data_IF_715742361054
#
_entry.id   IF_715742361054
#
_cell.length_a   1.000
_cell.length_b   1.000
_cell.length_c   1.000
_cell.angle_alpha   90.00
_cell.angle_beta   90.00
_cell.angle_gamma   90.00
#
_symmetry.space_group_name_H-M   'P 1'
#
loop_
_entity.id
_entity.type
_entity.pdbx_description
1 polymer ?
#
# COMPACT_ATOMS: atom_id res chain seq x y z
N UNK A 1 -0.73 -3.45 15.46
CA UNK A 1 -1.90 -3.24 14.27
C UNK A 1 -1.78 -4.55 13.01
N UNK A 2 -2.76 -4.77 12.30
CA UNK A 2 -2.73 -5.35 11.01
C UNK A 2 -3.44 -4.63 10.26
N UNK A 3 -3.06 -4.59 8.41
CA UNK A 3 -4.33 -4.05 7.44
C UNK A 3 -4.91 -5.12 7.32
N UNK A 4 -6.16 -5.16 7.82
CA UNK A 4 -7.35 -5.41 7.46
C UNK A 4 -8.06 -5.05 6.23
N UNK A 5 -8.08 -4.08 5.67
CA UNK A 5 -8.63 -3.68 4.39
C UNK A 5 -7.95 -2.66 3.68
N UNK A 6 -7.63 -2.61 2.62
CA UNK A 6 -7.30 -0.95 1.44
C UNK A 6 -8.23 -1.00 0.90
N UNK A 7 -8.56 -0.29 -0.03
CA UNK A 7 -9.39 0.16 -1.28
C UNK A 7 -8.17 0.86 -1.81
N UNK A 8 -8.44 0.71 -3.71
CA UNK A 8 -7.86 1.79 -4.35
C UNK A 8 -9.17 2.05 -4.90
N UNK A 9 -9.81 3.79 -4.81
CA UNK A 9 -10.37 3.68 -5.93
C UNK A 9 -10.46 3.33 -7.39
N UNK A 10 -11.78 3.04 -7.94
CA UNK A 10 -12.05 2.61 -9.59
C UNK A 10 -11.41 1.26 -9.71
N UNK A 11 -10.42 0.42 -8.77
CA UNK A 11 -10.31 -0.79 -8.77
C UNK A 11 -11.15 -1.45 -8.11
N UNK A 12 -10.96 -1.23 -6.55
CA UNK A 12 -11.81 -2.29 -5.38
C UNK A 12 -11.40 -2.51 -3.89
N UNK A 13 -11.57 -2.93 -3.64
CA UNK A 13 -11.15 -3.38 -1.81
C UNK A 13 -10.17 -4.78 -2.10
N UNK A 14 -9.40 -4.96 -1.14
CA UNK A 14 -8.30 -5.99 -0.21
C UNK A 14 -8.70 -5.95 0.45
N UNK A 15 -8.94 -7.34 1.07
CA UNK A 15 -8.84 -7.77 2.10
C UNK A 15 -8.31 -8.69 2.57
N UNK A 16 -7.26 -8.77 3.98
CA UNK A 16 -6.36 -10.09 4.42
C UNK A 16 -7.10 -10.78 4.89
N UNK A 17 -7.05 -11.94 5.08
CA UNK A 17 -7.83 -13.01 5.76
C UNK A 17 -6.68 -12.95 7.46
N UNK A 18 -8.09 -13.10 8.29
CA UNK A 18 -7.62 -13.39 9.55
C UNK A 18 -6.48 -13.83 10.40
N UNK A 19 -5.06 -13.82 10.29
CA UNK A 19 -3.82 -13.84 10.65
C UNK A 19 -3.56 -14.12 12.14
N UNK A 20 -2.87 -14.74 12.74
CA UNK A 20 -2.15 -14.22 14.57
C UNK A 20 -0.65 -14.69 13.98
N UNK A 21 -0.39 -14.34 12.62
CA UNK A 21 0.92 -13.50 12.63
C UNK A 21 1.24 -12.15 11.95
N UNK A 22 0.84 -11.04 12.75
CA UNK A 22 0.91 -10.52 12.74
C UNK A 22 1.68 -9.14 11.72
N UNK A 23 2.84 -9.52 11.35
CA UNK A 23 4.31 -9.13 10.80
C UNK A 23 4.86 -10.36 9.71
N UNK A 24 4.15 -11.41 9.71
CA UNK A 24 4.11 -12.35 8.34
C UNK A 24 3.63 -12.03 7.59
N UNK A 25 4.31 -11.90 6.36
CA UNK A 25 3.38 -11.35 4.85
C UNK A 25 3.18 -12.86 3.89
N UNK A 26 3.02 -13.67 4.72
CA UNK A 26 3.25 -14.82 3.73
C UNK A 26 1.91 -15.47 4.37
N UNK A 27 1.13 -14.85 5.72
CA UNK A 27 0.36 -16.15 6.39
C UNK A 27 -0.78 -15.13 6.16
N UNK A 28 -1.99 -15.73 5.99
CA UNK A 28 -3.27 -14.23 5.86
C UNK A 28 -3.75 -14.49 3.95
N UNK A 29 -5.01 -14.85 3.45
CA UNK A 29 -4.92 -15.06 2.20
C UNK A 29 -5.71 -13.25 1.63
N UNK A 30 -5.22 -12.63 0.23
CA UNK A 30 -5.58 -11.80 0.04
C UNK A 30 -7.47 -12.25 -0.40
N UNK A 31 -8.38 -11.64 -0.16
CA UNK A 31 -9.32 -11.69 -0.86
C UNK A 31 -9.45 -10.63 -1.46
N UNK A 32 -10.16 -10.47 -2.67
CA UNK A 32 -10.01 -9.01 -4.03
C UNK A 32 -11.66 -8.74 -3.92
N UNK A 33 -12.44 -7.89 -3.49
CA UNK A 33 -13.51 -7.27 -4.14
C UNK A 33 -13.50 -6.47 -5.37
N UNK A 34 -14.28 -6.10 -6.57
CA UNK A 34 -14.18 -5.26 -7.41
C UNK A 34 -15.07 -3.74 -6.69
N UNK A 35 -15.89 -4.32 -5.64
CA UNK A 35 -16.69 -2.99 -5.01
C UNK A 35 -16.14 -1.99 -4.12
N UNK A 36 -16.98 -0.99 -4.05
CA UNK A 36 -16.20 -0.04 -3.00
C UNK A 36 -16.91 -0.19 -1.63
N UNK A 37 -15.89 0.17 -0.11
CA UNK A 37 -16.13 -0.42 0.97
C UNK A 37 -17.78 0.02 1.05
N UNK A 38 -18.32 0.80 0.82
CA UNK A 38 -19.53 1.69 1.71
C UNK A 38 -20.38 0.42 0.46
N UNK A 39 -20.21 -0.67 -0.26
CA UNK A 39 -21.00 -1.17 -1.09
C UNK A 39 -20.60 -3.11 -0.49
N UNK A 40 -19.72 -3.15 0.45
CA UNK A 40 -19.21 -4.26 1.03
C UNK A 40 -20.15 -4.26 2.77
N UNK A 41 -20.39 -5.29 3.04
CA UNK A 41 -20.75 -5.63 4.34
C UNK A 41 -19.34 -6.70 4.99
N UNK A 42 -18.86 -5.98 5.37
CA UNK A 42 -17.79 -6.12 6.15
C UNK A 42 -17.87 -7.04 7.57
N UNK A 43 -19.44 -7.00 8.18
CA UNK A 43 -19.39 -8.22 9.14
C UNK A 43 -19.74 -9.56 8.49
N UNK A 44 -20.46 -9.74 7.17
CA UNK A 44 -20.67 -11.08 6.76
C UNK A 44 -19.22 -11.29 6.14
N UNK A 45 -18.54 -10.84 5.69
CA UNK A 45 -17.03 -11.08 5.52
C UNK A 45 -16.02 -11.55 6.24
N UNK A 46 -15.96 -10.96 7.74
CA UNK A 46 -15.64 -11.31 8.76
C UNK A 46 -16.20 -13.09 9.11
N UNK A 47 -17.48 -13.19 9.25
CA UNK A 47 -18.39 -14.38 9.36
C UNK A 47 -18.03 -15.40 7.87
N UNK A 48 -17.48 -15.31 6.95
CA UNK A 48 -16.98 -15.97 6.10
C UNK A 48 -17.99 -16.01 4.92
N UNK A 49 -19.01 -15.30 5.00
CA UNK A 49 -19.96 -14.97 3.66
C UNK A 49 -19.86 -14.09 3.03
N UNK A 50 -19.84 -14.11 1.54
CA UNK A 50 -20.10 -13.20 0.66
C UNK A 50 -19.09 -11.81 0.00
N UNK A 51 -18.54 -12.27 -1.11
CA UNK A 51 -18.32 -11.01 -1.42
C UNK A 51 -16.75 -11.01 -2.26
N UNK A 52 -16.10 -10.73 -3.34
CA UNK A 52 -15.15 -11.20 -3.47
C UNK A 52 -14.33 -12.67 -3.29
N UNK A 53 -13.08 -12.80 -4.04
CA UNK A 53 -12.56 -13.86 -4.77
C UNK A 53 -11.07 -14.08 -3.95
N UNK A 54 -10.55 -15.38 -3.28
CA UNK A 54 -9.41 -15.16 -3.33
C UNK A 54 -8.82 -15.74 -4.16
N UNK A 55 -7.43 -14.15 -4.47
CA UNK A 55 -6.91 -14.53 -5.72
C UNK A 55 -4.75 -14.38 -4.64
N UNK A 56 -4.39 -15.23 -5.83
CA UNK A 56 -2.85 -14.84 -5.82
C UNK A 56 -2.38 -13.35 -5.27
N UNK A 57 -1.58 -13.06 -4.68
CA UNK A 57 -0.76 -11.62 -4.92
C UNK A 57 -0.02 -11.39 -6.33
N UNK A 58 0.15 -12.63 -6.54
CA UNK A 58 0.98 -12.26 -7.95
C UNK A 58 0.26 -12.19 -8.98
N UNK A 59 -1.05 -13.05 -9.25
CA UNK A 59 -2.00 -12.62 -9.98
C UNK A 59 -2.56 -10.97 -9.99
N UNK A 60 -3.30 -10.68 -9.03
CA UNK A 60 -3.64 -9.60 -8.41
C UNK A 60 -2.20 -8.36 -9.53
N UNK A 61 -1.43 -8.65 -9.18
CA UNK A 61 0.14 -7.89 -9.99
C UNK A 61 -0.12 -8.06 -11.19
N UNK A 62 -0.38 -9.16 -11.98
CA UNK A 62 -0.33 -9.97 -13.37
C UNK A 62 -1.48 -8.99 -14.14
N UNK A 63 -2.62 -8.97 -13.43
CA UNK A 63 -3.90 -8.75 -13.76
C UNK A 63 -4.27 -7.08 -13.30
N UNK A 64 -2.91 -6.59 -12.62
CA UNK A 64 -3.55 -5.32 -11.47
C UNK A 64 -3.49 -4.49 -13.07
N UNK A 65 -3.84 -3.10 -13.36
CA UNK A 65 -3.50 -1.80 -13.81
C UNK A 65 -2.13 -0.84 -13.25
N UNK A 66 -1.66 -0.24 -13.50
CA UNK A 66 -0.26 0.32 -13.56
C UNK A 66 -0.44 0.99 -11.87
N UNK A 67 -2.00 1.35 -11.24
CA UNK A 67 -2.73 1.64 -9.83
C UNK A 67 -2.74 1.20 -9.00
N UNK A 68 -2.44 -0.45 -8.83
CA UNK A 68 -2.17 -1.27 -7.79
C UNK A 68 -0.58 -1.03 -7.13
N UNK A 69 0.42 -1.20 -8.10
CA UNK A 69 1.59 -0.78 -8.21
C UNK A 69 2.04 0.87 -7.88
N UNK A 70 1.19 1.41 -8.01
CA UNK A 70 1.68 3.07 -7.21
C UNK A 70 0.76 3.19 -6.29
N UNK A 71 0.50 2.72 -5.87
CA UNK A 71 -0.53 2.38 -4.83
C UNK A 71 0.63 1.62 -3.63
N UNK A 72 1.22 0.61 -3.96
CA UNK A 72 1.98 -0.40 -3.26
C UNK A 72 3.07 0.46 -3.16
N UNK A 73 4.14 1.41 -3.79
CA UNK A 73 4.59 2.71 -3.97
C UNK A 73 4.69 2.99 -3.34
N UNK A 74 3.45 3.45 -2.72
CA UNK A 74 3.67 5.00 -1.70
C UNK A 74 3.54 4.29 -0.30
N UNK A 75 2.80 2.91 -0.50
CA UNK A 75 3.17 2.25 0.88
C UNK A 75 4.70 1.66 1.31
N UNK A 76 5.11 1.39 0.18
CA UNK A 76 6.51 0.95 0.32
C UNK A 76 7.28 1.96 0.44
N UNK A 77 7.51 3.25 -0.20
CA UNK A 77 8.35 3.94 -0.19
C UNK A 77 7.96 5.20 0.80
N UNK A 78 7.09 5.51 1.13
CA UNK A 78 6.96 6.71 1.85
C UNK A 78 6.32 6.20 3.20
N UNK A 79 7.49 5.24 3.61
CA UNK A 79 6.91 4.50 5.34
C UNK A 79 8.75 4.15 5.18
N UNK A 80 9.20 3.76 7.33
CA UNK A 80 10.32 3.67 7.51
C UNK A 80 10.08 2.50 7.88
N UNK A 81 8.91 1.91 8.45
CA UNK A 81 8.86 0.39 9.47
C UNK A 81 10.01 -0.60 8.49
N UNK A 82 10.66 -1.08 8.88
CA UNK A 82 11.36 -2.34 8.48
C UNK A 82 10.43 -3.49 9.12
N UNK A 83 10.00 -4.55 7.83
CA UNK A 83 9.80 -5.93 8.02
C UNK A 83 10.89 -6.97 7.57
N UNK A 84 11.25 -8.09 8.28
CA UNK A 84 12.33 -8.69 7.39
C UNK A 84 11.67 -10.24 8.32
N UNK A 85 12.17 -11.31 7.51
CA UNK A 85 11.80 -12.81 7.74
C UNK A 85 13.51 -13.32 8.55
N UNK A 86 13.78 -13.91 9.34
CA UNK A 86 14.64 -14.40 9.41
C UNK A 86 14.19 -16.29 9.83
N UNK A 87 14.97 -17.33 9.20
CA UNK A 87 14.72 -18.69 9.99
C UNK A 87 13.25 -19.14 10.28
N UNK A 88 12.24 -18.43 9.04
CA UNK A 88 11.07 -18.31 9.02
C UNK A 88 10.12 -17.44 10.31
N UNK A 89 10.81 -16.91 11.55
CA UNK A 89 10.34 -15.91 12.09
C UNK A 89 10.38 -14.41 11.48
N UNK A 90 8.94 -13.75 11.49
CA UNK A 90 8.85 -12.43 10.81
C UNK A 90 9.28 -11.51 12.15
N UNK A 91 10.17 -10.28 12.13
CA UNK A 91 10.35 -9.20 12.85
C UNK A 91 10.48 -8.07 11.87
N UNK A 92 9.20 -7.07 12.59
CA UNK A 92 9.16 -5.48 12.65
C UNK A 92 9.66 -4.31 13.37
N UNK A 93 9.82 -3.18 12.68
CA UNK A 93 10.26 -2.68 13.84
C UNK A 93 9.94 -1.38 13.22
N UNK A 94 9.23 -0.18 14.07
CA UNK A 94 8.68 1.27 13.82
C UNK A 94 7.26 1.09 14.37
N UNK A 95 6.48 2.21 13.97
CA UNK A 95 5.43 2.98 14.27
C UNK A 95 4.24 1.15 13.95
N UNK A 96 3.11 0.93 14.45
CA UNK A 96 2.38 0.00 14.60
C UNK A 96 1.84 0.12 13.12
N UNK A 97 1.03 1.21 12.68
CA UNK A 97 0.55 1.82 11.90
C UNK A 97 1.52 1.65 10.23
N UNK A 98 2.62 2.15 10.67
CA UNK A 98 3.90 1.46 9.33
C UNK A 98 4.18 0.72 8.98
N UNK A 99 4.37 -0.18 10.08
CA UNK A 99 4.92 -1.73 10.60
C UNK A 99 3.31 -2.40 9.46
N UNK A 100 1.66 -2.33 9.87
CA UNK A 100 0.56 -3.11 9.25
C UNK A 100 0.91 -2.49 7.98
N UNK A 101 1.04 -1.26 7.10
CA UNK A 101 0.95 -1.02 5.91
C UNK A 101 2.38 -1.59 5.12
N UNK A 102 3.05 -1.45 5.76
CA UNK A 102 4.58 -2.10 4.92
C UNK A 102 4.35 -3.64 5.25
N UNK A 103 3.72 -4.84 6.39
CA UNK A 103 3.84 -6.23 6.06
C UNK A 103 2.34 -6.08 4.86
N UNK A 104 1.26 -5.16 4.92
CA UNK A 104 0.67 -5.14 3.46
C UNK A 104 1.27 -5.45 1.91
N UNK A 105 2.24 -4.06 1.98
CA UNK A 105 3.17 -4.09 0.42
C UNK A 105 3.43 -5.40 0.46
N UNK A 106 4.46 -5.56 1.75
CA UNK A 106 5.52 -7.07 1.47
C UNK A 106 4.83 -8.61 0.79
N UNK A 107 3.26 -8.48 1.25
CA UNK A 107 2.13 -9.83 0.63
C UNK A 107 2.55 -9.50 -0.91
N UNK A 108 2.77 -8.40 -1.46
CA UNK A 108 2.99 -8.36 -3.02
C UNK A 108 4.27 -8.20 -3.36
N UNK A 109 5.34 -8.69 -2.19
CA UNK A 109 6.43 -9.11 -2.74
C UNK A 109 6.98 -7.28 -3.22
N UNK A 110 6.36 -6.41 -2.38
CA UNK A 110 6.81 -4.64 -2.91
C UNK A 110 7.81 -4.34 -1.32
N UNK A 111 8.65 -4.62 -1.32
CA UNK A 111 9.63 -4.41 0.14
C UNK A 111 10.12 -2.94 -0.40
N UNK A 112 10.70 -2.39 0.05
CA UNK A 112 11.57 -0.88 0.25
C UNK A 112 12.64 -1.18 -0.09
N UNK A 113 13.33 -2.75 0.60
CA UNK A 113 14.66 -3.22 0.69
C UNK A 113 14.76 -3.22 -0.96
N UNK A 114 13.48 -4.07 -1.65
CA UNK A 114 13.99 -4.91 -3.01
C UNK A 114 13.85 -3.62 -3.76
N UNK A 115 13.08 -2.21 -3.46
CA UNK A 115 12.86 -1.13 -4.48
C UNK A 115 13.80 -0.14 -4.24
N UNK A 116 14.60 0.21 -3.54
CA UNK A 116 15.44 1.02 -3.11
C UNK A 116 17.01 0.72 -3.02
N UNK A 117 17.51 1.20 -3.77
CA UNK A 117 18.96 1.56 -3.67
C UNK A 117 19.64 2.11 -4.72
N UNK A 118 21.10 1.89 -5.07
CA UNK A 118 21.98 2.00 -6.33
C UNK A 118 21.59 1.23 -7.60
N UNK A 119 21.35 0.25 -7.49
CA UNK A 119 20.76 -0.97 -8.24
C UNK A 119 19.64 -0.96 -8.69
N UNK A 120 18.81 -0.75 -8.06
CA UNK A 120 17.14 -0.95 -7.39
C UNK A 120 16.29 0.34 -8.09
N UNK A 121 15.36 0.64 -8.74
CA UNK A 121 14.48 1.32 -9.55
C UNK A 121 14.90 2.99 -8.67
N UNK A 122 14.60 2.80 -7.36
CA UNK A 122 14.59 3.97 -6.31
C UNK A 122 15.62 4.47 -6.15
N UNK A 123 16.33 5.52 -6.05
CA UNK A 123 16.97 6.44 -5.31
C UNK A 123 16.15 7.45 -4.55
N UNK A 124 16.61 7.05 -3.14
CA UNK A 124 15.75 8.15 -2.11
C UNK A 124 17.14 9.39 -2.39
N UNK A 125 16.22 10.44 -1.96
CA UNK A 125 16.94 12.09 -2.08
C UNK A 125 17.26 12.61 -0.81
N UNK A 126 15.72 12.83 -0.10
CA UNK A 126 15.09 13.07 0.40
C UNK A 126 13.50 12.16 1.86
N UNK A 127 14.17 12.66 2.88
CA UNK A 127 12.82 12.12 4.18
C UNK A 127 12.31 13.43 4.40
N UNK A 128 10.96 13.51 4.57
CA UNK A 128 10.34 14.58 5.04
C UNK A 128 9.30 13.61 6.12
N UNK A 129 10.06 12.99 7.62
CA UNK A 129 9.03 12.61 8.34
C UNK A 129 7.86 12.94 8.73
N UNK A 130 7.00 12.35 9.37
CA UNK A 130 5.82 12.70 9.75
C UNK A 130 5.87 14.26 10.51
N UNK A 131 5.19 15.20 10.09
CA UNK A 131 4.63 15.73 10.40
C UNK A 131 3.22 16.34 11.38
N UNK A 132 3.43 16.53 13.34
CA UNK A 132 2.32 17.03 13.58
C UNK A 132 1.26 17.80 13.35
N UNK A 133 1.94 19.07 12.29
CA UNK A 133 1.06 20.30 11.97
C UNK A 133 0.33 20.11 10.74
N UNK A 134 1.45 19.78 9.75
CA UNK A 134 1.28 19.42 8.05
C UNK A 134 0.05 17.86 8.51
N UNK A 135 0.31 16.99 9.40
CA UNK A 135 -0.16 15.79 9.50
C UNK A 135 -0.14 14.75 7.82
N UNK A 136 1.40 14.99 7.34
CA UNK A 136 1.43 13.83 6.73
C UNK A 136 3.04 13.86 6.29
N UNK A 137 3.38 12.93 6.19
CA UNK A 137 4.72 12.26 5.08
C UNK A 137 5.13 12.71 4.12
N UNK A 138 6.52 12.73 3.51
CA UNK A 138 6.71 12.60 2.13
C UNK A 138 8.42 12.24 2.18
N UNK A 139 8.22 11.39 1.25
CA UNK A 139 9.59 10.91 0.37
C UNK A 139 10.11 11.16 -0.86
N UNK A 140 11.10 11.70 -1.10
CA UNK A 140 11.70 12.02 -2.17
C UNK A 140 12.60 10.96 -3.01
N UNK A 141 11.80 10.80 -3.76
CA UNK A 141 12.68 9.73 -4.64
C UNK A 141 13.37 10.28 -6.21
N UNK A 142 13.77 9.80 -6.60
CA UNK A 142 14.54 9.87 -8.04
C UNK A 142 14.72 7.87 -8.45
N UNK A 143 13.64 8.07 -9.77
CA UNK A 143 13.34 6.79 -10.67
C UNK A 143 14.66 6.66 -10.90
N UNK A 144 15.79 5.34 -10.92
CA UNK A 144 17.43 5.66 -11.57
C UNK A 144 17.43 5.57 -13.03
N UNK A 145 16.16 4.69 -13.77
CA UNK A 145 16.18 4.25 -15.23
C UNK A 145 15.60 5.81 -15.91
N UNK A 146 15.20 6.63 -15.34
CA UNK A 146 14.61 7.79 -16.21
C UNK A 146 15.38 9.49 -15.97
N UNK A 147 15.86 9.09 -14.53
CA UNK A 147 16.00 10.78 -13.81
C UNK A 147 15.26 10.85 -13.20
N UNK A 148 13.87 10.74 -13.39
CA UNK A 148 12.73 11.40 -12.90
C UNK A 148 12.05 11.75 -11.02
N UNK A 149 11.91 12.60 -10.56
CA UNK A 149 12.03 12.56 -9.26
C UNK A 149 10.22 12.58 -9.14
N UNK A 150 10.14 11.79 -8.17
CA UNK A 150 8.67 11.86 -7.39
C UNK A 150 8.69 11.87 -5.83
N UNK A 151 7.60 12.16 -5.60
CA UNK A 151 7.19 12.44 -4.52
C UNK A 151 5.91 11.20 -3.80
N UNK A 152 6.74 10.85 -2.81
CA UNK A 152 5.66 9.78 -2.12
C UNK A 152 5.32 10.36 -0.66
N UNK A 153 3.45 9.89 -0.42
CA UNK A 153 3.12 10.71 0.56
C UNK A 153 1.83 10.31 0.97
N UNK A 154 1.85 10.09 2.58
CA UNK A 154 0.76 9.57 3.57
C UNK A 154 0.66 10.24 4.28
N UNK A 155 -0.54 10.28 4.74
CA UNK A 155 -1.03 11.62 5.83
C UNK A 155 -2.54 11.10 6.61
N UNK A 156 -3.24 12.30 6.86
CA UNK A 156 -4.55 12.75 7.80
C UNK A 156 -5.20 12.73 5.87
N UNK A 157 -6.54 12.12 5.58
CA UNK A 157 -7.12 12.08 4.36
C UNK A 157 -7.44 13.41 4.02
N UNK A 158 -7.49 14.22 4.60
CA UNK A 158 -8.31 15.59 4.38
C UNK A 158 -7.14 16.53 4.26
N UNK A 159 -5.70 15.92 4.45
CA UNK A 159 -4.55 16.96 4.43
C UNK A 159 -4.29 16.46 2.46
N UNK A 160 -3.84 15.21 2.97
CA UNK A 160 -3.80 14.56 1.25
C UNK A 160 -4.53 14.92 0.29
N UNK A 161 -6.11 15.05 0.13
CA UNK A 161 -7.04 15.58 -0.30
C UNK A 161 -6.86 16.95 -0.30
N UNK A 162 -6.98 17.43 0.34
CA UNK A 162 -6.39 19.08 0.36
C UNK A 162 -5.23 19.46 -0.91
N UNK A 163 -4.14 18.53 -0.73
CA UNK A 163 -2.95 18.95 -1.80
C UNK A 163 -3.19 18.69 -3.31
N UNK A 164 -4.61 17.38 -3.38
CA UNK A 164 -4.43 16.54 -4.58
C UNK A 164 -5.44 18.01 -5.62
N UNK A 165 -4.64 17.79 -7.13
CA UNK A 165 -5.13 18.55 -7.79
C UNK A 165 -5.93 18.02 -9.13
N UNK A 166 -6.08 16.48 -8.33
CA UNK A 166 -6.82 15.49 -9.28
C UNK A 166 -6.99 14.17 -8.66
N UNK A 167 -7.89 13.31 -8.93
CA UNK A 167 -8.18 11.62 -8.56
C UNK A 167 -8.25 11.27 -9.64
N UNK A 168 -7.32 10.00 -9.77
CA UNK A 168 -7.94 8.39 -10.57
C UNK A 168 -9.25 7.85 -10.31
N UNK A 169 -9.85 8.16 -11.58
CA UNK A 169 -11.83 7.40 -11.52
C UNK A 169 -11.87 6.35 -11.98
N UNK A 170 -10.97 6.28 -12.74
CA UNK A 170 -10.57 4.93 -13.72
C UNK A 170 -9.13 4.27 -13.81
N UNK A 171 -9.49 3.11 -14.34
CA UNK A 171 -7.90 2.12 -14.71
C UNK A 171 -6.76 3.02 -15.60
N UNK A 172 -7.41 4.25 -16.43
CA UNK A 172 -6.82 4.81 -17.08
C UNK A 172 -7.03 6.35 -17.58
N UNK A 173 -7.19 6.96 -16.74
CA UNK A 173 -7.38 8.60 -16.94
C UNK A 173 -7.74 9.19 -15.06
N UNK A 174 -6.81 10.47 -14.95
CA UNK A 174 -7.37 11.26 -13.82
C UNK A 174 -8.35 12.20 -14.04
N UNK A 175 -8.91 12.53 -13.16
CA UNK A 175 -10.52 13.41 -13.28
C UNK A 175 -9.59 14.62 -12.75
N UNK A 176 -9.06 15.67 -12.95
CA UNK A 176 -8.63 16.93 -12.08
C UNK A 176 -10.07 17.69 -11.69
N UNK A 177 -9.54 18.14 -10.32
CA UNK A 177 -10.56 19.04 -9.86
C UNK A 177 -10.17 20.41 -10.58
N UNK A 178 -11.80 21.12 -10.98
CA UNK A 178 -11.49 22.51 -11.23
C UNK A 178 -11.41 23.52 -10.27
#
# INVERSE_FOLDING_TARGET
>A
MVVWAAWIPAIGSYMVESSNEPFNPKVGAIRFDSRSPKDIDFRKVKEGSSGGTIVAASQLLEESTIRLQEFLSVDSLANLAIVHGNDGTWHAHGDPTEIAIQVFAHRFTWSRRTMVGQTAEWKELAELPFDREVKRMSDIMQQNSTGQKWVFTKGAVERIIGACTGMSLTSSSISSRN
#
